data_IF_103586356397
#
_entry.id   IF_103586356397
#
_cell.length_a   1.000
_cell.length_b   1.000
_cell.length_c   1.000
_cell.angle_alpha   90.00
_cell.angle_beta   90.00
_cell.angle_gamma   90.00
#
_symmetry.space_group_name_H-M   'P 1'
#
loop_
_entity.id
_entity.type
_entity.pdbx_description
1 polymer ?
#
# COMPACT_ATOMS: atom_id res chain seq x y z
N UNK A 1 -6.33 -16.22 -2.03
CA UNK A 1 -7.77 -16.56 -2.49
C UNK A 1 -8.42 -15.43 -2.65
N UNK A 2 -8.94 -14.33 -1.57
CA UNK A 2 -9.98 -13.43 -1.92
C UNK A 2 -9.00 -12.30 -2.73
N UNK A 3 -7.95 -11.72 -1.58
CA UNK A 3 -7.36 -10.73 -2.54
C UNK A 3 -6.85 -10.88 -3.74
N UNK A 4 -6.61 -12.10 -4.36
CA UNK A 4 -6.60 -12.10 -5.62
C UNK A 4 -7.54 -12.24 -6.32
N UNK A 5 -8.76 -12.26 -6.35
CA UNK A 5 -10.06 -12.25 -6.88
C UNK A 5 -10.53 -11.25 -7.27
N UNK A 6 -10.38 -10.58 -5.71
CA UNK A 6 -10.42 -8.65 -5.57
C UNK A 6 -9.86 -7.87 -6.64
N UNK A 7 -8.68 -8.42 -6.98
CA UNK A 7 -7.44 -7.79 -7.90
C UNK A 7 -7.95 -8.22 -9.47
N UNK A 8 -7.99 -9.42 -9.75
CA UNK A 8 -8.68 -9.78 -11.10
C UNK A 8 -10.02 -8.74 -11.34
N UNK A 9 -11.11 -8.60 -10.23
CA UNK A 9 -12.00 -8.19 -10.73
C UNK A 9 -11.74 -6.71 -11.13
N UNK A 10 -11.23 -5.84 -9.92
CA UNK A 10 -10.52 -4.38 -10.63
C UNK A 10 -9.34 -3.96 -11.83
N UNK A 11 -8.67 -5.81 -12.39
CA UNK A 11 -8.05 -6.04 -13.58
C UNK A 11 -9.30 -5.79 -15.02
N UNK A 12 -9.98 -6.67 -14.46
CA UNK A 12 -11.04 -6.46 -15.25
C UNK A 12 -12.18 -5.41 -15.80
N UNK A 13 -12.01 -4.53 -14.89
CA UNK A 13 -12.67 -3.46 -14.91
C UNK A 13 -11.64 -2.54 -15.41
N UNK A 14 -10.81 -2.17 -14.88
CA UNK A 14 -9.32 -1.16 -15.74
C UNK A 14 -9.35 -1.48 -17.22
N UNK A 15 -9.58 -2.98 -17.75
CA UNK A 15 -9.56 -3.18 -19.23
C UNK A 15 -11.10 -3.10 -20.07
N UNK A 16 -11.80 -2.79 -19.29
CA UNK A 16 -13.45 -2.52 -19.84
C UNK A 16 -13.27 -1.17 -20.03
N UNK A 17 -12.85 -0.26 -18.92
CA UNK A 17 -13.30 1.01 -19.09
C UNK A 17 -11.28 2.14 -19.37
N UNK A 18 -10.21 1.30 -19.87
CA UNK A 18 -9.37 2.01 -20.07
C UNK A 18 -8.50 0.57 -21.14
N UNK A 19 -8.75 0.35 -21.86
CA UNK A 19 -8.53 -0.66 -23.04
C UNK A 19 -6.61 -0.50 -23.15
N UNK A 20 -6.50 0.97 -23.26
CA UNK A 20 -4.99 0.96 -23.42
C UNK A 20 -4.02 0.92 -22.41
N UNK A 21 -4.57 1.44 -21.19
CA UNK A 21 -3.69 0.77 -19.78
C UNK A 21 -3.43 -0.08 -19.33
N UNK A 22 -2.07 -0.28 -19.38
CA UNK A 22 -1.03 -1.38 -18.70
C UNK A 22 -0.39 -1.31 -16.98
N UNK A 23 -1.38 -2.70 -16.23
CA UNK A 23 -1.21 -2.41 -14.95
C UNK A 23 0.58 -3.30 -15.04
N UNK A 24 0.98 -2.72 -14.43
CA UNK A 24 2.75 -2.48 -14.03
C UNK A 24 2.77 -3.05 -12.90
N UNK A 25 2.19 -3.22 -11.68
CA UNK A 25 1.90 -3.38 -10.60
C UNK A 25 1.25 -3.44 -9.21
N UNK A 26 1.54 -3.50 -8.03
CA UNK A 26 0.71 -3.26 -7.30
C UNK A 26 1.38 -2.45 -6.34
N UNK A 27 0.36 -1.21 -5.32
CA UNK A 27 1.46 -0.93 -4.31
C UNK A 27 0.43 -1.31 -3.22
N UNK A 28 0.47 -1.44 -2.19
CA UNK A 28 -0.32 -1.70 -0.74
C UNK A 28 0.24 -0.82 0.66
N UNK A 29 -0.85 0.24 0.80
CA UNK A 29 -0.45 1.20 2.48
C UNK A 29 -0.81 -0.17 3.45
N UNK A 30 -0.41 -0.14 4.69
CA UNK A 30 -0.35 -1.78 5.75
C UNK A 30 -0.49 -0.72 6.82
N UNK A 31 -1.71 -0.75 7.91
CA UNK A 31 -1.85 -0.20 9.04
C UNK A 31 -0.80 -0.90 9.75
N UNK A 32 0.48 -0.74 10.25
CA UNK A 32 1.24 -1.32 10.67
C UNK A 32 3.13 -1.03 10.04
N UNK A 33 3.78 -1.87 11.12
CA UNK A 33 5.21 -1.66 10.95
C UNK A 33 5.40 -2.59 9.66
N UNK A 34 5.84 -1.76 8.75
CA UNK A 34 6.57 -1.94 6.92
C UNK A 34 8.13 -2.25 7.42
N UNK A 35 8.98 -3.42 6.81
CA UNK A 35 9.69 -3.27 6.28
C UNK A 35 10.03 -2.95 4.55
N UNK A 36 10.71 -1.44 4.37
CA UNK A 36 10.86 -1.22 3.01
C UNK A 36 11.29 -2.25 2.05
N UNK A 37 12.30 -3.12 2.97
CA UNK A 37 12.70 -4.00 2.03
C UNK A 37 12.02 -5.64 2.05
N UNK A 38 11.56 -5.73 0.83
CA UNK A 38 10.77 -7.17 0.79
C UNK A 38 9.21 -6.74 1.31
N UNK A 39 9.07 -6.09 1.65
CA UNK A 39 7.65 -5.50 1.75
C UNK A 39 7.08 -6.30 2.94
N UNK A 40 7.60 -6.70 3.76
CA UNK A 40 7.40 -7.15 5.19
C UNK A 40 6.89 -6.73 6.34
N UNK A 41 5.63 -7.34 6.88
CA UNK A 41 4.77 -6.97 7.65
C UNK A 41 5.71 -6.92 9.21
N UNK A 42 6.04 -6.44 9.49
CA UNK A 42 6.76 -6.90 10.85
C UNK A 42 5.66 -6.80 11.90
N UNK A 43 4.53 -5.76 11.98
CA UNK A 43 4.08 -6.00 13.07
C UNK A 43 2.48 -5.30 12.65
N UNK A 44 1.32 -5.89 12.18
CA UNK A 44 0.16 -5.08 12.17
C UNK A 44 -0.93 -5.73 13.05
N UNK A 45 -0.72 -5.33 14.17
CA UNK A 45 -1.82 -5.77 15.40
C UNK A 45 -3.39 -6.22 15.17
N UNK A 46 -4.26 -5.24 14.66
CA UNK A 46 -5.22 -4.90 14.25
C UNK A 46 -5.51 -6.28 12.62
N UNK A 47 -4.26 -6.46 12.42
CA UNK A 47 -4.60 -7.43 11.43
C UNK A 47 -4.47 -9.04 12.29
N UNK A 48 -3.31 -8.95 13.37
CA UNK A 48 -2.72 -10.29 13.52
C UNK A 48 -1.52 -10.45 13.21
N UNK A 49 -0.84 -9.53 12.02
CA UNK A 49 0.20 -10.16 11.50
C UNK A 49 1.53 -9.47 12.17
N UNK A 50 2.68 -10.54 11.92
CA UNK A 50 3.50 -10.44 12.54
C UNK A 50 4.25 -11.25 11.61
N UNK A 51 5.65 -10.74 11.48
CA UNK A 51 6.42 -11.12 10.25
C UNK A 51 5.81 -11.59 9.07
N UNK A 52 4.63 -11.09 8.73
CA UNK A 52 4.25 -11.22 7.59
C UNK A 52 4.63 -10.81 6.09
N UNK A 53 5.00 -11.99 5.35
CA UNK A 53 5.61 -11.61 3.67
C UNK A 53 4.64 -11.23 2.64
N UNK A 54 3.70 -10.23 3.55
CA UNK A 54 2.37 -9.78 2.49
C UNK A 54 2.74 -9.43 1.06
N UNK A 55 3.42 -8.71 0.83
CA UNK A 55 3.99 -8.06 -0.35
C UNK A 55 4.40 -9.37 -1.15
N UNK A 56 5.19 -10.46 -1.28
CA UNK A 56 5.16 -11.57 -1.88
C UNK A 56 4.44 -12.22 -1.98
N UNK A 57 3.32 -12.67 -1.05
CA UNK A 57 2.00 -13.73 -1.21
C UNK A 57 1.36 -13.09 -2.10
N UNK A 58 1.33 -11.81 -2.01
CA UNK A 58 0.25 -10.41 -2.80
C UNK A 58 1.30 -10.92 -4.35
N UNK A 59 2.30 -10.88 -4.72
CA UNK A 59 3.26 -11.08 -6.20
C UNK A 59 2.87 -12.33 -6.61
N UNK A 60 2.52 -13.34 -5.48
CA UNK A 60 2.64 -14.67 -6.03
C UNK A 60 1.10 -15.37 -6.33
N UNK A 61 0.33 -14.47 -5.60
CA UNK A 61 -1.23 -14.66 -6.24
C UNK A 61 -1.63 -14.02 -7.04
N UNK A 62 -0.80 -12.97 -7.36
CA UNK A 62 -1.67 -12.16 -8.69
C UNK A 62 -0.91 -12.53 -9.90
N UNK A 63 0.23 -12.61 -10.04
CA UNK A 63 1.45 -13.04 -10.86
C UNK A 63 1.91 -11.08 -11.38
N UNK A 64 1.81 -10.24 -10.63
CA UNK A 64 2.03 -8.92 -10.50
C UNK A 64 3.04 -8.57 -9.53
N UNK A 65 4.31 -7.74 -9.63
CA UNK A 65 5.28 -6.85 -8.74
C UNK A 65 4.42 -6.30 -7.94
N UNK A 66 4.69 -6.35 -6.64
CA UNK A 66 3.92 -5.90 -5.76
C UNK A 66 5.06 -5.10 -4.58
N UNK A 67 4.79 -4.58 -3.57
CA UNK A 67 5.26 -3.82 -2.92
C UNK A 67 4.36 -3.29 -1.29
N UNK A 68 4.81 -3.00 -0.34
CA UNK A 68 4.19 -2.84 0.73
C UNK A 68 5.07 -1.80 1.61
N UNK A 69 4.15 -1.07 2.18
CA UNK A 69 5.06 0.30 3.14
C UNK A 69 3.82 0.19 4.23
N UNK A 70 4.10 1.31 5.31
CA UNK A 70 3.43 1.41 6.11
C UNK A 70 2.58 2.68 5.33
N UNK A 71 1.13 2.80 5.77
CA UNK A 71 0.11 3.75 5.73
C UNK A 71 0.77 5.31 5.54
N UNK A 72 0.71 5.81 6.69
CA UNK A 72 1.04 7.09 7.11
C UNK A 72 2.50 7.17 6.38
N UNK A 73 3.62 6.99 5.78
CA UNK A 73 4.59 7.01 5.33
C UNK A 73 3.79 7.07 3.74
N UNK A 74 3.05 6.25 2.97
CA UNK A 74 2.89 6.61 1.88
C UNK A 74 1.92 7.63 1.69
N UNK A 75 0.91 7.81 2.80
CA UNK A 75 0.40 9.15 2.98
C UNK A 75 1.19 10.46 3.02
N UNK A 76 1.68 10.55 3.61
CA UNK A 76 3.29 11.79 3.77
C UNK A 76 3.71 11.62 1.98
N UNK A 77 4.41 11.07 1.33
CA UNK A 77 4.74 10.75 -0.36
C UNK A 77 3.31 11.27 -0.68
N UNK A 78 2.15 10.74 -0.62
CA UNK A 78 1.02 11.30 -1.25
C UNK A 78 0.97 12.47 -1.31
N UNK A 79 0.46 13.49 0.08
CA UNK A 79 0.83 15.01 0.11
C UNK A 79 1.45 15.98 -0.25
N UNK A 80 3.27 15.02 -0.52
CA UNK A 80 4.01 15.51 -0.70
C UNK A 80 4.04 15.66 -2.43
N UNK A 81 3.29 14.50 -2.93
CA UNK A 81 3.33 14.41 -4.71
C UNK A 81 2.37 14.96 -5.23
N UNK A 82 0.96 15.30 -4.49
CA UNK A 82 -0.55 15.47 -5.10
C UNK A 82 -1.21 16.32 -4.10
N UNK A 83 -0.82 15.89 -2.60
CA UNK A 83 -1.93 16.81 -2.14
C UNK A 83 -1.04 18.15 -1.20
N UNK A 84 -1.19 18.32 -0.34
CA UNK A 84 -0.77 20.02 0.41
C UNK A 84 0.64 20.33 0.55
N UNK A 85 0.81 19.09 0.34
CA UNK A 85 2.75 19.00 0.45
C UNK A 85 4.06 19.38 -0.04
N UNK A 86 3.01 19.68 -1.70
CA UNK A 86 3.81 19.58 -3.25
C UNK A 86 4.97 21.11 -3.13
N UNK A 87 4.17 22.22 -2.29
CA UNK A 87 4.99 22.98 -2.34
C UNK A 87 6.41 23.10 -1.29
N UNK A 88 6.84 22.06 -0.57
CA UNK A 88 7.95 22.32 0.16
C UNK A 88 8.78 21.53 0.25
N UNK A 89 9.86 21.21 0.33
CA UNK A 89 10.97 20.36 0.78
C UNK A 89 10.50 19.66 1.54
N UNK A 90 10.68 20.37 3.20
CA UNK A 90 9.96 19.18 4.52
C UNK A 90 9.06 18.92 4.74
N UNK A 91 7.87 17.68 4.81
CA UNK A 91 6.97 17.44 5.36
C UNK A 91 6.71 17.08 6.42
N UNK A 92 6.08 16.75 7.69
CA UNK A 92 5.79 16.21 8.50
C UNK A 92 4.33 15.59 8.42
N UNK A 93 4.24 14.28 8.23
CA UNK A 93 2.29 14.24 8.06
C UNK A 93 2.43 13.20 9.52
N UNK A 94 1.29 13.28 9.91
CA UNK A 94 0.72 12.89 11.28
C UNK A 94 -0.85 12.79 10.84
N UNK A 95 -1.09 11.40 11.32
CA UNK A 95 -2.66 10.73 11.51
C UNK A 95 -2.82 10.35 12.56
N UNK A 96 -4.39 10.47 12.89
CA UNK A 96 -4.53 9.31 14.27
C UNK A 96 -6.19 10.02 14.35
N UNK A 97 -6.55 8.93 15.46
CA UNK A 97 -7.92 8.33 16.28
C UNK A 97 -7.83 7.51 17.28
N UNK A 98 -8.96 7.58 17.84
CA UNK A 98 -8.95 6.63 18.49
C UNK A 98 -7.93 5.31 18.59
N UNK A 99 -8.05 4.75 17.69
CA UNK A 99 -6.87 3.43 17.49
C UNK A 99 -5.70 4.15 17.62
N UNK A 100 -5.20 4.77 17.48
CA UNK A 100 -3.62 4.93 17.44
C UNK A 100 -3.66 5.92 16.77
N UNK A 101 -2.03 6.95 16.52
CA UNK A 101 -1.45 7.75 15.82
C UNK A 101 -0.35 7.21 15.28
N UNK A 102 -0.71 7.42 13.62
CA UNK A 102 0.50 7.62 12.60
C UNK A 102 1.22 8.67 12.21
N UNK A 103 2.19 8.67 11.61
CA UNK A 103 3.64 9.21 11.15
C UNK A 103 4.06 9.12 9.81
N UNK A 104 4.82 10.53 9.07
CA UNK A 104 5.61 10.24 8.31
C UNK A 104 6.30 11.30 7.34
#
# INVERSE_FOLDING_TARGET
RVAAAIIDGIRADLRATRPDARVLGIGVAVPGLVRFDGGIVRLAPHLGWVDEPFAALLAEATGLPALAANDASLAAVAEGRFGSGRDVDDLVYLNGGASGVGGG
#
